data_IF_594786097296
#
_entry.id   IF_594786097296
#
_cell.length_a   1.000
_cell.length_b   1.000
_cell.length_c   1.000
_cell.angle_alpha   90.00
_cell.angle_beta   90.00
_cell.angle_gamma   90.00
#
_symmetry.space_group_name_H-M   'P 1'
#
loop_
_entity.id
_entity.type
_entity.pdbx_description
1 polymer ?
#
# COMPACT_ATOMS: atom_id res chain seq x y z
N UNK A 1 10.95 54.14 57.99
CA UNK A 1 9.88 53.67 59.09
C UNK A 1 9.83 52.87 59.00
N UNK A 2 9.72 51.99 59.12
CA UNK A 2 9.10 50.75 59.82
C UNK A 2 9.70 49.31 59.99
N UNK A 3 9.93 49.05 61.41
CA UNK A 3 10.79 48.11 61.68
C UNK A 3 9.75 47.25 62.52
N UNK A 4 10.31 45.91 61.88
CA UNK A 4 9.49 44.94 63.08
C UNK A 4 10.76 43.29 62.61
N UNK A 5 11.22 42.87 63.32
CA UNK A 5 12.34 41.41 63.43
C UNK A 5 11.87 40.48 63.86
N UNK A 6 12.20 39.22 62.87
CA UNK A 6 12.84 38.46 63.77
C UNK A 6 13.74 37.22 63.02
N UNK A 7 14.40 36.82 63.74
CA UNK A 7 15.48 35.96 62.89
C UNK A 7 15.43 34.08 63.12
N UNK A 8 16.40 33.39 63.25
CA UNK A 8 16.77 32.06 62.04
C UNK A 8 16.35 30.94 62.52
N UNK A 9 16.50 29.78 61.68
CA UNK A 9 16.40 28.46 62.33
C UNK A 9 17.22 27.95 60.71
N UNK A 10 18.79 27.24 60.89
CA UNK A 10 19.11 26.27 59.60
C UNK A 10 18.86 24.82 60.23
N UNK A 11 18.01 23.99 58.78
CA UNK A 11 18.35 22.76 58.96
C UNK A 11 18.46 21.74 57.57
N UNK A 12 19.75 21.43 57.49
CA UNK A 12 20.17 19.66 56.26
C UNK A 12 19.51 18.89 56.45
N UNK A 13 18.85 18.21 55.14
CA UNK A 13 18.71 17.21 55.31
C UNK A 13 18.64 16.55 53.84
N UNK A 14 19.91 15.69 53.36
CA UNK A 14 20.34 14.62 52.76
C UNK A 14 19.51 14.28 51.48
N UNK A 15 20.45 14.12 50.65
CA UNK A 15 20.15 12.72 49.11
C UNK A 15 19.41 11.58 49.17
N UNK A 16 18.57 11.78 48.11
CA UNK A 16 17.72 10.74 47.22
C UNK A 16 18.37 11.03 46.11
N UNK A 17 19.16 9.59 45.58
CA UNK A 17 19.31 9.35 44.01
C UNK A 17 18.29 7.88 43.86
N UNK A 18 16.94 8.71 43.24
CA UNK A 18 16.11 7.42 42.66
C UNK A 18 16.60 6.83 41.56
N UNK A 19 17.15 5.78 41.14
CA UNK A 19 17.63 5.04 40.08
C UNK A 19 16.49 3.94 40.20
N UNK A 20 15.73 4.22 39.12
CA UNK A 20 14.39 3.37 38.72
C UNK A 20 15.39 2.20 37.97
N UNK A 21 15.28 0.98 38.54
CA UNK A 21 15.50 -0.52 37.77
C UNK A 21 14.46 -0.89 37.02
N UNK A 22 14.45 -1.01 35.70
CA UNK A 22 13.17 -1.75 35.08
C UNK A 22 13.89 -3.25 34.97
N UNK A 23 12.56 -3.81 35.68
CA UNK A 23 13.04 -5.50 36.06
C UNK A 23 11.84 -6.29 35.16
N UNK A 24 12.30 -6.28 33.62
CA UNK A 24 11.31 -7.61 33.28
C UNK A 24 11.19 -9.01 33.84
N UNK A 25 9.78 -9.15 34.67
CA UNK A 25 9.62 -10.13 35.25
C UNK A 25 9.26 -11.16 34.20
N UNK A 26 10.12 -12.64 33.80
CA UNK A 26 9.59 -13.66 33.66
C UNK A 26 9.07 -14.49 34.55
N UNK A 27 8.01 -14.71 34.31
CA UNK A 27 6.84 -15.48 35.85
C UNK A 27 7.19 -16.49 35.25
N UNK A 28 7.87 -17.69 36.30
CA UNK A 28 7.46 -19.41 35.82
C UNK A 28 6.57 -19.44 36.09
N UNK A 29 6.15 -20.23 34.73
CA UNK A 29 4.98 -21.14 34.35
C UNK A 29 4.68 -22.58 35.53
N UNK A 30 3.91 -22.33 36.60
CA UNK A 30 3.52 -22.89 37.80
C UNK A 30 2.60 -24.18 36.76
N UNK A 31 3.46 -25.71 37.29
CA UNK A 31 3.07 -26.71 37.17
C UNK A 31 1.83 -27.04 37.91
N UNK A 32 0.59 -27.43 36.69
CA UNK A 32 -0.53 -27.78 37.72
C UNK A 32 -0.76 -29.24 37.45
N UNK A 33 -0.80 -30.00 38.85
CA UNK A 33 -1.27 -30.96 39.23
C UNK A 33 -2.55 -31.34 39.91
N UNK A 34 -3.06 -32.56 39.60
CA UNK A 34 -4.26 -32.94 40.46
C UNK A 34 -4.32 -34.28 40.93
N UNK A 35 -5.44 -34.53 41.46
CA UNK A 35 -5.77 -35.85 41.73
C UNK A 35 -7.35 -35.97 41.83
N UNK A 36 -7.58 -37.41 41.70
CA UNK A 36 -9.38 -37.37 41.53
C UNK A 36 -9.55 -38.68 42.57
N UNK A 37 -10.68 -38.85 43.56
CA UNK A 37 -11.18 -39.80 44.12
C UNK A 37 -11.57 -40.59 43.38
N UNK A 38 -11.37 -41.65 44.43
CA UNK A 38 -11.95 -43.24 43.43
C UNK A 38 -13.08 -43.59 44.46
N UNK A 39 -13.93 -44.68 43.87
CA UNK A 39 -13.80 -45.14 42.69
C UNK A 39 -14.52 -44.23 41.69
N UNK A 40 -14.73 -43.08 41.74
CA UNK A 40 -15.14 -42.10 40.51
C UNK A 40 -15.05 -40.82 41.06
N UNK A 41 -14.45 -39.97 40.29
CA UNK A 41 -13.61 -38.42 40.29
C UNK A 41 -13.19 -38.48 39.13
N UNK A 42 -12.79 -37.26 38.59
CA UNK A 42 -12.26 -35.77 37.81
C UNK A 42 -11.37 -35.31 37.98
N UNK A 43 -10.52 -35.03 37.35
CA UNK A 43 -8.97 -34.21 38.04
C UNK A 43 -8.58 -33.58 36.64
N UNK A 44 -9.13 -32.38 36.45
CA UNK A 44 -8.35 -31.76 35.19
C UNK A 44 -7.64 -30.26 35.51
N UNK A 45 -6.41 -30.51 34.63
CA UNK A 45 -5.45 -29.68 34.86
C UNK A 45 -5.65 -28.92 33.44
N UNK A 46 -4.68 -27.57 33.81
CA UNK A 46 -5.39 -26.93 32.34
C UNK A 46 -3.95 -25.67 31.54
N UNK A 47 -3.88 -26.06 30.53
CA UNK A 47 -2.64 -24.57 30.63
C UNK A 47 -3.42 -23.75 29.28
N UNK A 48 -2.70 -23.06 29.33
CA UNK A 48 -3.16 -21.92 28.51
C UNK A 48 -1.98 -21.50 27.21
N UNK A 49 -2.36 -21.24 25.88
CA UNK A 49 -1.70 -21.05 24.62
C UNK A 49 -1.91 -19.20 24.37
N UNK A 50 -0.70 -18.99 23.80
CA UNK A 50 -1.53 -17.74 23.28
C UNK A 50 -0.54 -17.27 22.04
N UNK A 51 -0.64 -16.59 21.16
CA UNK A 51 -0.26 -16.04 19.82
C UNK A 51 -0.69 -14.69 19.31
N UNK A 52 0.77 -13.92 18.75
CA UNK A 52 0.09 -12.80 18.41
C UNK A 52 0.24 -13.32 16.32
N UNK A 53 -1.02 -12.57 15.73
CA UNK A 53 -1.15 -12.52 14.51
C UNK A 53 -0.62 -11.43 13.80
N UNK A 54 0.55 -11.13 13.00
CA UNK A 54 0.93 -9.89 12.40
C UNK A 54 0.14 -9.59 11.19
N UNK A 55 0.39 -7.95 10.96
CA UNK A 55 -0.54 -7.73 9.42
C UNK A 55 0.34 -8.37 8.35
N UNK A 56 -0.70 -9.02 7.21
CA UNK A 56 0.02 -9.31 6.17
C UNK A 56 -0.39 -9.11 5.14
N UNK A 57 -0.03 -8.40 3.96
CA UNK A 57 -0.88 -8.05 2.54
C UNK A 57 0.18 -8.48 1.44
N UNK A 58 -0.38 -8.87 0.78
CA UNK A 58 0.22 -9.76 -0.78
C UNK A 58 -0.43 -8.40 -1.71
N UNK A 59 0.40 -8.39 -3.09
CA UNK A 59 -0.10 -7.72 -3.84
C UNK A 59 0.66 -8.51 -5.19
N UNK A 60 -0.35 -9.31 -6.38
CA UNK A 60 0.54 -10.11 -7.17
C UNK A 60 -0.36 -9.54 -8.62
N UNK A 61 0.43 -9.46 -9.50
CA UNK A 61 0.42 -8.92 -11.17
C UNK A 61 0.73 -10.05 -11.95
N UNK A 62 -0.73 -10.40 -12.80
CA UNK A 62 -0.78 -11.35 -13.82
C UNK A 62 0.10 -10.84 -14.54
N UNK A 63 0.56 -9.88 -15.02
CA UNK A 63 2.38 -9.49 -15.92
C UNK A 63 2.53 -8.47 -15.30
N UNK A 64 3.77 -7.86 -15.72
CA UNK A 64 5.11 -6.99 -14.55
C UNK A 64 5.03 -6.00 -16.02
N UNK A 65 4.69 -6.17 -17.34
CA UNK A 65 4.00 -5.71 -18.44
C UNK A 65 3.00 -5.48 -19.45
N UNK A 66 2.17 -4.82 -19.85
CA UNK A 66 1.08 -4.18 -20.60
C UNK A 66 1.40 -3.67 -22.39
N UNK A 67 1.86 -4.72 -23.15
CA UNK A 67 1.85 -4.28 -24.42
C UNK A 67 0.47 -3.50 -25.17
N UNK A 68 0.77 -2.08 -25.17
CA UNK A 68 -0.05 -1.32 -25.62
C UNK A 68 -0.07 -1.72 -27.19
N UNK A 69 -1.63 -1.96 -27.95
CA UNK A 69 -1.64 -1.37 -29.36
C UNK A 69 -1.53 -0.31 -29.97
N UNK A 70 -0.71 0.17 -30.95
CA UNK A 70 -0.54 0.99 -31.84
C UNK A 70 -1.44 1.33 -32.69
N UNK A 71 -1.55 2.55 -32.82
CA UNK A 71 -2.79 3.61 -33.33
C UNK A 71 -2.31 3.06 -35.02
N UNK A 72 -4.00 2.49 -35.81
CA UNK A 72 -4.07 2.70 -36.92
C UNK A 72 -4.75 4.24 -36.84
N UNK A 73 -5.10 4.63 -38.14
CA UNK A 73 -5.99 5.89 -38.91
C UNK A 73 -7.23 5.60 -37.96
N UNK A 74 -8.19 4.67 -37.91
CA UNK A 74 -9.37 4.76 -37.13
C UNK A 74 -9.06 4.72 -35.66
N UNK A 75 -8.06 4.46 -35.01
CA UNK A 75 -7.62 4.97 -33.55
C UNK A 75 -7.49 6.30 -33.45
N UNK A 76 -6.75 7.08 -34.11
CA UNK A 76 -6.74 8.50 -34.22
C UNK A 76 -8.10 9.38 -34.02
N UNK A 77 -8.71 8.85 -35.17
CA UNK A 77 -10.16 9.19 -35.58
C UNK A 77 -11.31 9.02 -34.54
N UNK A 78 -11.09 7.84 -34.05
CA UNK A 78 -11.89 7.72 -32.39
C UNK A 78 -10.94 8.57 -31.26
N UNK A 79 -9.88 8.94 -31.61
CA UNK A 79 -9.11 9.47 -30.24
C UNK A 79 -8.34 8.61 -29.27
N UNK A 80 -8.56 7.52 -29.34
CA UNK A 80 -8.28 6.57 -28.44
C UNK A 80 -8.14 5.19 -28.82
N UNK A 81 -7.00 4.61 -28.54
CA UNK A 81 -7.20 2.48 -28.47
C UNK A 81 -7.00 2.17 -27.09
N UNK A 82 -7.94 1.22 -26.78
CA UNK A 82 -8.54 -0.09 -26.06
C UNK A 82 -7.31 -1.09 -25.80
N UNK A 83 -6.91 -1.65 -24.54
CA UNK A 83 -6.22 -2.43 -24.42
C UNK A 83 -6.63 -2.84 -22.83
N UNK A 84 -6.50 -4.45 -22.78
CA UNK A 84 -6.53 -5.18 -21.51
C UNK A 84 -5.63 -4.91 -21.14
N UNK A 85 -5.22 -4.44 -19.67
CA UNK A 85 -4.59 -4.49 -18.25
C UNK A 85 -4.28 -5.61 -17.55
N UNK A 86 -3.16 -5.97 -16.70
CA UNK A 86 -3.00 -7.02 -16.19
C UNK A 86 -4.47 -6.97 -14.88
N UNK A 87 -4.24 -8.02 -14.16
CA UNK A 87 -5.31 -8.30 -13.01
C UNK A 87 -4.41 -8.04 -11.31
N UNK A 88 -4.73 -7.06 -11.21
CA UNK A 88 -4.16 -7.19 -9.94
C UNK A 88 -4.83 -8.06 -8.49
N UNK A 89 -3.94 -8.79 -7.87
CA UNK A 89 -4.52 -9.54 -6.96
C UNK A 89 -4.15 -9.42 -5.51
N UNK A 90 -4.87 -9.25 -4.56
CA UNK A 90 -4.72 -8.32 -2.98
C UNK A 90 -5.01 -9.62 -1.98
N UNK A 91 -4.45 -10.49 -1.50
CA UNK A 91 -4.54 -11.25 0.05
C UNK A 91 -4.15 -10.01 1.33
N UNK A 92 -5.46 -10.37 2.15
CA UNK A 92 -4.49 -9.66 3.10
C UNK A 92 -5.15 -10.25 4.34
N UNK A 93 -5.15 -9.73 5.30
CA UNK A 93 -5.93 -10.34 7.27
C UNK A 93 -6.27 -9.37 7.68
N UNK A 94 -6.68 -7.99 7.13
CA UNK A 94 -7.50 -6.56 7.36
C UNK A 94 -7.62 -5.91 6.38
N UNK A 95 -8.28 -4.71 6.25
CA UNK A 95 -8.65 -3.59 5.41
C UNK A 95 -7.27 -3.19 5.04
N UNK A 96 -7.84 -2.98 3.19
CA UNK A 96 -6.51 -2.56 2.35
C UNK A 96 -7.61 -1.82 0.78
N UNK A 97 -6.46 -1.07 0.77
CA UNK A 97 -6.49 -0.16 -0.79
C UNK A 97 -5.47 -0.37 -1.66
N UNK A 98 -6.39 -0.36 -2.91
CA UNK A 98 -5.14 -0.67 -4.15
C UNK A 98 -5.07 0.65 -4.79
N UNK A 99 -3.95 0.99 -5.00
CA UNK A 99 -4.05 2.39 -5.60
C UNK A 99 -3.05 2.05 -7.04
N UNK A 100 -3.30 2.94 -7.99
CA UNK A 100 -2.68 2.98 -9.53
C UNK A 100 -1.98 4.45 -9.58
N UNK A 101 -1.13 4.62 -10.21
CA UNK A 101 -0.34 6.10 -10.54
C UNK A 101 0.76 6.25 -11.84
N UNK A 102 0.87 6.43 -12.47
CA UNK A 102 2.23 6.69 -13.17
C UNK A 102 3.05 7.16 -12.33
N UNK A 103 4.64 6.66 -13.00
CA UNK A 103 5.88 6.86 -12.43
C UNK A 103 6.21 7.99 -12.57
N UNK A 104 5.85 8.83 -13.91
CA UNK A 104 6.18 9.81 -14.08
C UNK A 104 4.68 10.71 -14.81
N UNK A 105 5.12 12.11 -15.17
CA UNK A 105 4.36 13.15 -15.34
C UNK A 105 4.46 12.89 -17.16
N UNK A 106 5.11 12.64 -17.83
CA UNK A 106 5.13 12.13 -19.40
C UNK A 106 5.93 10.98 -19.73
N UNK A 107 5.38 10.44 -20.98
CA UNK A 107 6.36 9.17 -21.42
C UNK A 107 7.73 9.25 -21.60
N UNK A 108 7.92 8.26 -21.68
CA UNK A 108 10.10 7.92 -22.51
C UNK A 108 9.37 7.94 -23.72
N UNK A 109 9.99 8.70 -24.73
CA UNK A 109 9.81 8.48 -26.18
C UNK A 109 11.34 8.33 -26.78
N UNK A 110 11.30 7.69 -27.71
CA UNK A 110 12.43 7.54 -28.59
C UNK A 110 12.40 7.08 -30.08
N UNK A 111 13.17 8.07 -30.95
CA UNK A 111 13.15 7.98 -32.23
C UNK A 111 13.16 6.42 -32.46
N UNK A 112 12.02 6.69 -33.55
CA UNK A 112 12.26 4.84 -34.27
C UNK A 112 12.56 5.41 -35.89
N UNK A 113 12.64 6.32 -36.70
CA UNK A 113 12.39 6.53 -38.00
C UNK A 113 13.54 7.43 -38.16
N UNK A 114 14.21 7.60 -39.16
CA UNK A 114 15.20 8.88 -39.68
C UNK A 114 14.66 9.89 -39.94
N UNK A 115 15.16 10.87 -39.50
CA UNK A 115 14.52 12.64 -39.51
C UNK A 115 13.32 13.00 -38.91
N UNK A 116 12.91 11.56 -38.08
CA UNK A 116 11.49 11.94 -37.53
C UNK A 116 11.57 11.75 -36.23
N UNK A 117 11.20 13.04 -35.00
CA UNK A 117 11.27 13.02 -33.49
C UNK A 117 9.72 12.63 -33.67
N UNK A 118 10.15 11.67 -32.07
CA UNK A 118 9.25 11.66 -31.13
C UNK A 118 8.50 12.46 -30.60
N UNK A 119 7.74 12.23 -30.11
CA UNK A 119 6.82 13.41 -29.55
C UNK A 119 7.26 13.24 -27.59
N UNK A 120 8.41 14.49 -27.60
CA UNK A 120 9.00 14.20 -26.14
C UNK A 120 8.51 14.10 -24.86
N UNK A 121 7.12 14.88 -25.25
CA UNK A 121 6.47 15.67 -24.24
C UNK A 121 5.02 14.66 -24.17
N UNK A 122 4.53 13.46 -24.26
CA UNK A 122 3.52 12.89 -24.16
C UNK A 122 3.06 13.07 -23.05
N UNK A 123 2.01 13.46 -22.35
CA UNK A 123 1.70 13.04 -20.89
C UNK A 123 1.37 11.65 -20.62
N UNK A 124 1.45 11.72 -19.29
CA UNK A 124 1.25 10.77 -18.01
C UNK A 124 -0.55 10.22 -18.88
N UNK A 125 -1.42 11.46 -19.03
CA UNK A 125 -2.91 11.11 -18.47
C UNK A 125 -3.60 10.88 -20.09
N UNK A 126 -2.56 10.79 -21.40
CA UNK A 126 -2.42 9.97 -22.56
C UNK A 126 -3.08 8.83 -22.18
N UNK A 127 -2.55 8.03 -20.87
CA UNK A 127 -2.84 7.02 -20.75
C UNK A 127 -4.41 6.89 -19.56
N UNK A 128 -5.26 6.86 -19.89
CA UNK A 128 -6.15 6.09 -18.91
C UNK A 128 -6.66 5.02 -18.10
N UNK A 129 -7.32 4.82 -17.45
CA UNK A 129 -7.15 3.24 -17.12
C UNK A 129 -8.99 3.49 -16.15
N UNK A 130 -9.31 1.97 -15.96
CA UNK A 130 -10.83 1.69 -15.45
C UNK A 130 -10.60 -0.07 -14.72
N UNK A 131 -11.30 0.00 -14.15
CA UNK A 131 -11.43 -1.58 -13.56
C UNK A 131 -12.80 -1.96 -14.19
N UNK A 132 -13.50 -1.69 -15.18
CA UNK A 132 -14.39 -2.44 -15.86
C UNK A 132 -13.98 -2.28 -17.75
N UNK A 133 -14.52 -3.11 -18.64
CA UNK A 133 -14.30 -3.30 -19.74
C UNK A 133 -15.36 -1.83 -20.44
N UNK A 134 -14.67 -1.49 -20.89
CA UNK A 134 -15.44 -0.06 -21.08
C UNK A 134 -15.75 1.11 -20.38
N UNK A 135 -15.27 1.26 -19.59
CA UNK A 135 -15.03 2.32 -18.56
C UNK A 135 -16.33 2.16 -17.33
N UNK A 136 -16.06 3.31 -16.55
CA UNK A 136 -15.35 4.51 -16.83
C UNK A 136 -14.24 4.69 -16.93
N UNK A 137 -13.38 5.16 -17.35
CA UNK A 137 -12.00 5.30 -17.45
C UNK A 137 -11.39 7.03 -16.77
N UNK A 138 -10.19 7.11 -16.45
CA UNK A 138 -9.51 7.99 -15.57
C UNK A 138 -8.43 8.06 -15.79
N UNK A 139 -7.89 9.59 -16.65
CA UNK A 139 -6.72 9.88 -16.87
C UNK A 139 -5.48 9.14 -15.62
N UNK A 140 -4.46 8.55 -15.80
CA UNK A 140 -3.16 8.65 -15.29
C UNK A 140 -2.90 9.69 -14.69
N UNK A 141 -2.10 9.81 -13.53
CA UNK A 141 -1.36 11.05 -13.49
C UNK A 141 -0.44 10.43 -11.56
N UNK A 142 0.55 11.27 -11.63
CA UNK A 142 1.55 10.94 -10.76
C UNK A 142 0.86 10.62 -9.08
N UNK A 143 -0.45 11.36 -9.08
CA UNK A 143 -1.15 11.22 -7.90
C UNK A 143 -1.54 9.83 -7.62
N UNK A 144 -1.12 9.18 -7.22
CA UNK A 144 -1.76 7.73 -6.44
C UNK A 144 -3.56 7.55 -6.59
N UNK A 145 -4.28 6.90 -7.60
CA UNK A 145 -5.61 7.08 -7.49
C UNK A 145 -5.94 5.74 -6.84
N UNK A 146 -7.45 5.62 -5.74
CA UNK A 146 -8.05 4.29 -5.65
C UNK A 146 -8.86 3.48 -6.71
N UNK A 147 -8.44 2.53 -7.16
CA UNK A 147 -8.38 1.42 -8.02
C UNK A 147 -9.69 0.39 -7.39
N UNK A 148 -9.37 0.21 -5.85
CA UNK A 148 -10.35 -0.58 -4.76
C UNK A 148 -9.87 -1.07 -3.53
N UNK A 149 -10.80 -0.81 -2.65
CA UNK A 149 -10.98 -1.00 -1.42
C UNK A 149 -11.43 -2.26 -1.06
N UNK A 150 -10.87 -2.88 0.27
CA UNK A 150 -11.46 -4.29 0.69
C UNK A 150 -11.64 -4.06 2.48
N UNK A 151 -11.83 -5.08 2.37
CA UNK A 151 -11.73 -6.06 4.05
C UNK A 151 -10.88 -7.05 3.87
N UNK A 152 -10.54 -8.00 4.82
CA UNK A 152 -9.67 -9.05 4.68
C UNK A 152 -10.31 -9.63 3.65
N UNK A 153 -9.01 -10.29 2.92
CA UNK A 153 -9.03 -11.54 1.71
C UNK A 153 -8.59 -12.47 1.08
N UNK A 154 -8.71 -13.66 1.12
CA UNK A 154 -7.75 -14.43 0.97
C UNK A 154 -7.45 -14.57 -0.80
N UNK A 155 -7.68 -13.57 -1.51
CA UNK A 155 -7.41 -13.34 -3.20
C UNK A 155 -8.58 -12.67 -3.53
N UNK A 156 -8.35 -10.96 -3.26
CA UNK A 156 -9.64 -10.69 -4.37
C UNK A 156 -8.77 -9.82 -5.88
N UNK A 157 -9.10 -10.47 -6.89
CA UNK A 157 -8.89 -9.81 -8.00
C UNK A 157 -9.48 -8.12 -8.66
N UNK A 158 -8.55 -7.65 -9.22
CA UNK A 158 -9.05 -6.61 -9.79
C UNK A 158 -8.35 -6.32 -11.53
N UNK A 159 -9.55 -6.47 -12.19
CA UNK A 159 -8.89 -6.25 -13.62
C UNK A 159 -8.98 -5.25 -14.01
N UNK A 160 -7.41 -4.62 -14.58
CA UNK A 160 -7.19 -3.17 -15.02
C UNK A 160 -7.35 -3.24 -16.55
N UNK A 161 -7.89 -1.99 -17.18
CA UNK A 161 -7.85 -1.83 -18.55
C UNK A 161 -7.39 -0.28 -18.86
N UNK A 162 -7.12 -0.34 -20.12
CA UNK A 162 -6.17 0.91 -20.31
C UNK A 162 -7.02 1.45 -21.80
N UNK A 163 -7.06 2.89 -21.59
CA UNK A 163 -6.80 3.65 -22.82
C UNK A 163 -5.98 4.49 -23.30
N UNK A 164 -5.60 4.43 -24.07
CA UNK A 164 -4.43 5.11 -24.83
C UNK A 164 -5.06 6.18 -25.68
N UNK A 165 -5.28 6.97 -25.45
CA UNK A 165 -5.15 8.69 -26.04
C UNK A 165 -4.26 9.25 -27.30
N UNK A 166 -4.77 9.41 -28.62
CA UNK A 166 -4.05 9.71 -29.81
C UNK A 166 -4.76 11.19 -29.89
N UNK A 167 -3.59 12.11 -30.78
CA UNK A 167 -3.62 13.07 -31.21
C UNK A 167 -2.98 13.21 -32.49
N UNK A 168 -3.63 13.54 -33.51
CA UNK A 168 -3.58 13.74 -35.39
C UNK A 168 -1.95 14.65 -35.06
N UNK A 169 -2.37 15.51 -34.78
CA UNK A 169 -1.53 16.52 -34.66
C UNK A 169 -0.44 16.30 -33.57
N UNK A 170 -0.25 16.16 -32.43
CA UNK A 170 0.58 16.27 -31.58
C UNK A 170 1.90 14.53 -31.97
N UNK A 171 0.63 13.51 -31.72
CA UNK A 171 1.60 11.98 -31.77
C UNK A 171 1.91 11.80 -32.90
N UNK A 172 3.81 12.31 -33.22
CA UNK A 172 4.37 11.58 -34.26
C UNK A 172 5.01 10.31 -33.55
N UNK A 173 5.60 9.86 -34.96
CA UNK A 173 6.55 8.02 -34.89
C UNK A 173 7.39 7.92 -33.70
N UNK A 174 7.20 6.92 -32.98
CA UNK A 174 8.16 6.29 -32.06
C UNK A 174 8.04 5.35 -30.87
N UNK A 175 8.66 5.03 -30.22
CA UNK A 175 8.56 4.37 -29.13
C UNK A 175 8.43 4.34 -28.08
N UNK A 176 6.75 4.21 -27.25
CA UNK A 176 6.95 5.22 -26.02
C UNK A 176 6.78 4.06 -25.12
N UNK A 177 7.12 4.73 -23.31
CA UNK A 177 6.94 4.05 -22.37
C UNK A 177 6.47 4.51 -21.53
N UNK A 178 5.60 4.21 -20.61
CA UNK A 178 5.11 4.94 -19.21
C UNK A 178 4.96 3.67 -18.25
N UNK A 179 6.09 3.57 -17.24
CA UNK A 179 5.78 2.75 -16.24
C UNK A 179 4.82 3.29 -15.10
N UNK A 180 3.85 2.29 -14.95
CA UNK A 180 2.51 1.78 -13.97
C UNK A 180 2.60 1.20 -12.52
N UNK A 181 2.78 2.24 -11.73
CA UNK A 181 2.97 1.79 -10.31
C UNK A 181 1.57 1.32 -9.58
N UNK A 182 1.56 0.41 -9.33
CA UNK A 182 0.13 -0.38 -8.59
C UNK A 182 1.27 -0.54 -7.16
N UNK A 183 0.09 0.24 -5.65
CA UNK A 183 0.68 0.05 -4.64
C UNK A 183 -0.53 -0.42 -3.55
N UNK A 184 -0.19 -0.98 -3.03
CA UNK A 184 -1.17 -1.95 -1.92
C UNK A 184 -0.91 -1.37 -0.55
N UNK A 185 -2.02 -0.71 -0.02
CA UNK A 185 -1.82 -0.30 1.12
C UNK A 185 -2.49 -0.45 2.21
N UNK A 186 -2.23 -0.15 3.95
CA UNK A 186 -3.59 -0.41 4.71
C UNK A 186 -3.47 0.81 4.88
N UNK A 187 -5.13 1.09 4.93
CA UNK A 187 -5.79 2.53 5.43
C UNK A 187 -5.30 2.86 6.59
#
# INVERSE_FOLDING_TARGET
>A
MDVHAVIPYAATFRCLALSLALALLAEPAAAQSCSAPVPSGSCPVNTSATLTVPDVMQLTLTSTSTALTAPAAAGYDAGFVANTGPTATVKSNRAWRLQISAAAATWTATNTQPGVNARPNKPAADLEWGTAVGGPFTALSVTPATAKSGSATAGTPTSIFFQTMYSWGLDTPGAYSLPVVFTLLAP
#
